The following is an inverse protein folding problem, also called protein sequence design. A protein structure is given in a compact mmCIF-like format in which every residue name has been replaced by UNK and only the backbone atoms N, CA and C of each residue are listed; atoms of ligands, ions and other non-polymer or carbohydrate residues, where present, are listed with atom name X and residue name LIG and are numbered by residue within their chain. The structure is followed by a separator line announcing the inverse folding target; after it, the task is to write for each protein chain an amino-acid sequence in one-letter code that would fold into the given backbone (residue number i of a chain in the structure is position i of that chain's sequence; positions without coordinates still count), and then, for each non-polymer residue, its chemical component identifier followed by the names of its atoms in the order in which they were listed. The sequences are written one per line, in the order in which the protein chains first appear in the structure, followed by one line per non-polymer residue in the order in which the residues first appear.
data_IF_407210085918
#
_entry.id   IF_407210085918
#
_cell.length_a   1.000
_cell.length_b   1.000
_cell.length_c   1.000
_cell.angle_alpha   90.00
_cell.angle_beta   90.00
_cell.angle_gamma   90.00
#
_symmetry.space_group_name_H-M   'P 1'
#
loop_
_entity.id
_entity.type
_entity.pdbx_description
1 polymer ?
#
# COMPACT_ATOMS: atom_id res chain seq x y z
N UNK A 1 11.63 -7.52 8.38
CA UNK A 1 12.05 -6.67 6.93
C UNK A 1 13.45 -7.60 6.27
N UNK A 2 13.52 -7.37 4.67
CA UNK A 2 14.08 -8.53 4.29
C UNK A 2 15.72 -8.54 4.82
N UNK A 3 16.36 -7.30 5.20
CA UNK A 3 17.39 -7.36 6.16
C UNK A 3 17.80 -8.20 7.14
N UNK A 4 16.35 -8.46 8.02
CA UNK A 4 16.38 -9.23 9.29
C UNK A 4 16.73 -11.08 8.80
N UNK A 5 16.21 -11.06 7.39
CA UNK A 5 15.96 -12.28 6.71
C UNK A 5 17.74 -12.38 6.04
N UNK A 6 18.71 -11.69 6.60
CA UNK A 6 20.18 -11.68 5.76
C UNK A 6 20.08 -11.35 4.15
N UNK A 7 19.37 -10.83 3.71
CA UNK A 7 19.07 -10.54 2.47
C UNK A 7 19.22 -8.77 2.42
N UNK A 8 20.42 -8.52 1.55
CA UNK A 8 21.11 -7.01 1.32
C UNK A 8 20.10 -6.36 0.22
N UNK A 9 19.58 -5.74 0.58
CA UNK A 9 18.48 -5.04 -0.61
C UNK A 9 19.34 -3.68 -0.58
N UNK A 10 19.15 -3.05 -1.72
CA UNK A 10 19.23 -1.49 -2.02
C UNK A 10 18.03 -1.12 -1.75
N UNK A 11 18.00 0.31 -0.91
CA UNK A 11 16.84 1.00 -0.33
C UNK A 11 16.24 1.12 -1.69
N UNK A 12 16.54 1.44 -3.00
CA UNK A 12 15.84 2.07 -4.15
C UNK A 12 15.31 0.84 -4.70
N UNK A 13 15.37 -0.27 -4.28
CA UNK A 13 14.70 -1.74 -4.61
C UNK A 13 13.45 -1.87 -4.23
N UNK A 14 13.18 -1.70 -2.92
CA UNK A 14 12.21 -1.39 -1.89
C UNK A 14 11.16 -0.38 -3.13
N UNK A 15 11.75 0.91 -3.55
CA UNK A 15 10.96 1.71 -4.17
C UNK A 15 10.38 1.35 -5.54
N UNK A 16 11.18 0.58 -6.06
CA UNK A 16 11.11 0.03 -7.79
C UNK A 16 9.87 -1.00 -7.48
N UNK A 17 9.98 -1.63 -6.23
CA UNK A 17 8.66 -2.58 -6.48
C UNK A 17 7.47 -1.89 -5.68
N UNK A 18 7.14 -1.13 -5.33
CA UNK A 18 6.63 -0.13 -4.76
C UNK A 18 5.48 0.10 -5.89
N UNK A 19 6.00 1.05 -6.96
CA UNK A 19 5.92 1.33 -8.12
C UNK A 19 5.27 0.57 -8.93
N UNK A 20 6.24 -0.68 -8.95
CA UNK A 20 5.33 -1.68 -9.65
C UNK A 20 4.13 -2.40 -9.29
N UNK A 21 3.88 -2.74 -7.85
CA UNK A 21 3.48 -4.05 -7.37
C UNK A 21 2.41 -3.13 -7.05
N UNK A 22 2.13 -1.43 -6.56
CA UNK A 22 1.20 -0.85 -5.74
C UNK A 22 0.17 -0.78 -6.55
N UNK A 23 -0.29 -0.68 -8.42
CA UNK A 23 -0.99 -0.18 -9.07
C UNK A 23 -1.37 -2.00 -9.11
N UNK A 24 -1.08 -3.28 -9.43
CA UNK A 24 -1.76 -4.70 -9.01
C UNK A 24 -1.97 -4.73 -7.99
N UNK A 25 -1.97 -4.44 -6.87
CA UNK A 25 -2.99 -4.62 -5.55
C UNK A 25 -3.44 -3.99 -5.37
N UNK A 26 -3.42 -2.23 -6.06
CA UNK A 26 -4.73 -1.60 -5.88
C UNK A 26 -5.67 -2.49 -7.03
N UNK A 27 -5.56 -2.85 -8.20
CA UNK A 27 -6.53 -3.42 -8.94
C UNK A 27 -7.08 -4.89 -8.46
N UNK A 28 -6.54 -5.75 -7.70
CA UNK A 28 -6.82 -7.01 -7.20
C UNK A 28 -7.92 -6.67 -6.08
N UNK A 29 -7.44 -5.71 -4.71
CA UNK A 29 -7.93 -5.14 -4.09
C UNK A 29 -9.39 -4.37 -4.42
N UNK A 30 -9.42 -3.58 -5.44
CA UNK A 30 -10.58 -2.99 -5.70
C UNK A 30 -11.79 -4.04 -6.43
N UNK A 31 -11.10 -4.98 -7.04
CA UNK A 31 -11.85 -6.35 -7.76
C UNK A 31 -12.56 -7.07 -7.03
N UNK A 32 -11.52 -7.17 -5.48
CA UNK A 32 -11.98 -8.46 -5.04
C UNK A 32 -12.28 -8.65 -3.33
N UNK A 33 -11.72 -7.46 -2.69
CA UNK A 33 -11.90 -6.83 -1.48
C UNK A 33 -12.74 -5.98 -1.35
N UNK A 34 -12.93 -4.94 -2.12
CA UNK A 34 -13.99 -3.75 -2.08
C UNK A 34 -15.26 -4.51 -1.65
N UNK A 35 -15.52 -4.34 -0.26
CA UNK A 35 -17.75 -4.55 -0.73
C UNK A 35 -18.13 -3.34 -1.04
N UNK A 36 -19.41 -3.81 -1.89
CA UNK A 36 -20.28 -2.42 -1.95
C UNK A 36 -20.86 -1.82 -0.76
N UNK A 37 -20.58 -0.79 -0.34
CA UNK A 37 -20.92 0.41 0.78
C UNK A 37 -22.24 0.23 0.93
N UNK A 38 -22.66 -0.05 2.38
CA UNK A 38 -24.11 -0.10 2.32
C UNK A 38 -24.83 1.35 2.72
N UNK A 39 -25.77 1.40 3.69
CA UNK A 39 -26.38 2.99 3.77
C UNK A 39 -25.85 3.18 5.06
N UNK A 40 -25.12 2.89 5.63
CA UNK A 40 -24.12 3.50 6.71
C UNK A 40 -22.52 3.43 6.22
N UNK A 41 -21.73 4.04 6.31
CA UNK A 41 -20.39 4.40 6.40
C UNK A 41 -20.20 4.96 7.18
N UNK A 42 -18.21 4.67 7.72
CA UNK A 42 -17.47 5.72 8.96
C UNK A 42 -16.44 6.07 7.70
N UNK A 43 -15.75 7.00 8.27
CA UNK A 43 -14.66 8.10 7.82
C UNK A 43 -13.79 8.39 9.07
N UNK A 44 -12.73 7.68 9.03
CA UNK A 44 -12.06 8.16 9.85
C UNK A 44 -10.71 9.39 9.34
N UNK A 45 -10.32 10.44 9.52
CA UNK A 45 -9.71 11.28 9.60
C UNK A 45 -8.47 11.08 9.75
N UNK A 46 -7.15 10.97 8.71
CA UNK A 46 -5.99 11.13 9.32
C UNK A 46 -5.04 11.95 8.33
N UNK A 47 -4.71 13.01 9.64
CA UNK A 47 -3.12 13.94 9.09
C UNK A 47 -2.07 13.30 8.47
N UNK A 48 -1.25 13.26 7.64
CA UNK A 48 -0.44 13.12 7.34
C UNK A 48 0.47 14.16 6.59
N UNK A 49 1.37 14.22 7.30
CA UNK A 49 2.35 15.62 7.09
C UNK A 49 2.80 15.17 5.87
N UNK A 50 2.66 15.75 4.27
CA UNK A 50 3.19 15.25 3.00
C UNK A 50 4.46 16.27 3.00
N UNK A 51 5.84 16.19 3.11
CA UNK A 51 6.75 17.23 3.16
C UNK A 51 6.70 18.57 3.45
N UNK A 52 7.62 18.95 4.04
CA UNK A 52 7.61 19.99 5.05
C UNK A 52 6.47 21.75 4.92
#
# INVERSE_FOLDING_TARGET
MMLERGINVDHSTINRWVIFYAPLLEAEFRKNNKRKTGGSWRMDETYIKVKG
#
